data_IF_362064940630
#
_entry.id   IF_362064940630
#
_cell.length_a   1.000
_cell.length_b   1.000
_cell.length_c   1.000
_cell.angle_alpha   90.00
_cell.angle_beta   90.00
_cell.angle_gamma   90.00
#
_symmetry.space_group_name_H-M   'P 1'
#
loop_
_entity.id
_entity.type
_entity.pdbx_description
1 polymer ?
#
# COMPACT_ATOMS: atom_id res chain seq x y z
N UNK A 1 -4.16 -2.33 11.92
CA UNK A 1 -4.79 -0.97 10.98
C UNK A 1 -6.56 -0.58 10.92
N UNK A 2 -7.11 -1.73 10.65
CA UNK A 2 -8.85 -1.30 10.79
C UNK A 2 -9.16 -0.95 12.42
N UNK A 3 -8.19 -1.00 13.59
CA UNK A 3 -8.60 -0.29 14.64
C UNK A 3 -7.78 1.01 14.66
N UNK A 4 -8.67 2.45 14.45
CA UNK A 4 -7.58 3.37 14.62
C UNK A 4 -7.31 4.00 15.94
N UNK A 5 -8.18 3.62 17.08
CA UNK A 5 -7.95 4.31 18.08
C UNK A 5 -6.57 3.36 18.73
N UNK A 6 -6.33 2.03 19.07
CA UNK A 6 -4.75 1.32 18.65
C UNK A 6 -4.01 2.35 18.05
N UNK A 7 -4.14 2.42 16.73
CA UNK A 7 -2.81 3.21 15.68
C UNK A 7 -2.52 4.38 16.64
N UNK A 8 -3.95 5.12 16.68
CA UNK A 8 -3.46 6.24 17.18
C UNK A 8 -2.51 6.32 18.53
N UNK A 9 -2.78 5.64 19.79
CA UNK A 9 -2.31 4.74 20.91
C UNK A 9 -0.61 5.10 20.43
N UNK A 10 -0.36 4.18 19.72
CA UNK A 10 0.40 3.06 19.21
C UNK A 10 1.96 4.78 19.09
N UNK A 11 0.60 5.50 18.21
CA UNK A 11 1.67 6.67 17.65
C UNK A 11 1.68 7.71 18.46
N UNK A 12 0.76 7.94 19.89
CA UNK A 12 1.31 8.91 21.01
C UNK A 12 2.35 8.23 21.76
N UNK A 13 2.46 7.00 21.86
CA UNK A 13 3.58 6.21 22.83
C UNK A 13 4.66 6.13 22.36
N UNK A 14 5.03 6.41 20.74
CA UNK A 14 6.31 5.93 20.20
C UNK A 14 6.43 7.21 19.07
N UNK A 15 7.99 7.92 19.36
CA UNK A 15 8.41 8.32 18.55
C UNK A 15 8.75 7.94 17.07
N UNK A 16 8.29 8.14 15.35
CA UNK A 16 8.55 7.81 14.25
C UNK A 16 9.35 8.32 13.65
N UNK A 17 10.31 8.16 12.69
CA UNK A 17 10.48 8.84 11.49
C UNK A 17 10.12 8.80 10.17
N UNK A 18 9.35 7.37 10.32
CA UNK A 18 8.06 7.03 8.77
C UNK A 18 7.91 5.92 9.35
N UNK A 19 7.10 5.52 8.55
CA UNK A 19 6.14 3.89 7.97
C UNK A 19 7.01 3.46 7.11
N UNK A 20 7.07 1.93 7.58
CA UNK A 20 7.00 1.12 6.23
C UNK A 20 6.30 0.09 5.56
N UNK A 21 5.31 0.67 5.18
CA UNK A 21 3.63 0.21 4.79
C UNK A 21 3.64 -1.27 4.39
N UNK A 22 3.22 -2.40 4.68
CA UNK A 22 3.77 -3.81 3.93
C UNK A 22 2.12 -4.84 4.33
N UNK A 23 0.94 -4.16 5.44
CA UNK A 23 0.36 -5.12 5.88
C UNK A 23 -0.79 -4.66 4.53
N UNK A 24 -1.41 -5.88 4.30
CA UNK A 24 -2.20 -5.95 3.16
C UNK A 24 -2.48 -7.44 3.36
N UNK A 25 -3.78 -7.61 2.86
CA UNK A 25 -4.65 -8.71 2.04
C UNK A 25 -3.85 -8.92 0.39
N UNK A 26 -3.39 -10.58 0.12
CA UNK A 26 -2.42 -10.37 -0.78
C UNK A 26 -3.23 -11.32 -1.71
N UNK A 27 -4.08 -11.91 -1.79
CA UNK A 27 -4.37 -13.03 -2.43
C UNK A 27 -5.43 -12.71 -3.51
N UNK A 28 -4.48 -12.84 -4.43
CA UNK A 28 -5.76 -12.75 -6.15
C UNK A 28 -6.69 -13.00 -5.99
N UNK A 29 -6.54 -14.55 -5.84
CA UNK A 29 -8.11 -15.20 -5.84
C UNK A 29 -9.28 -15.12 -4.86
N UNK A 30 -8.84 -14.92 -3.15
CA UNK A 30 -9.36 -14.46 -2.68
C UNK A 30 -9.77 -13.07 -2.94
N UNK A 31 -9.33 -12.39 -3.45
CA UNK A 31 -10.19 -10.70 -3.59
C UNK A 31 -11.18 -10.55 -4.43
N UNK A 32 -11.15 -11.51 -5.78
CA UNK A 32 -12.51 -11.76 -6.56
C UNK A 32 -13.66 -12.22 -6.04
N UNK A 33 -13.74 -13.53 -4.91
CA UNK A 33 -14.21 -13.90 -4.35
C UNK A 33 -14.87 -12.98 -2.81
N UNK A 34 -14.07 -12.47 -2.52
CA UNK A 34 -14.35 -11.33 -1.27
C UNK A 34 -13.51 -9.90 -1.75
N UNK A 35 -14.19 -9.20 -2.51
CA UNK A 35 -13.20 -8.06 -2.76
C UNK A 35 -14.26 -7.00 -1.64
N UNK A 36 -14.80 -7.04 -0.64
CA UNK A 36 -15.51 -6.19 0.10
C UNK A 36 -14.34 -5.85 1.48
N UNK A 37 -13.70 -7.34 2.15
CA UNK A 37 -12.97 -7.91 2.47
C UNK A 37 -11.37 -7.36 2.42
N UNK A 38 -10.97 -7.28 0.85
CA UNK A 38 -10.19 -6.73 0.75
C UNK A 38 -10.59 -5.10 0.73
N UNK A 39 -11.31 -3.90 0.17
CA UNK A 39 -11.52 -2.96 0.25
C UNK A 39 -11.17 -2.42 1.17
N UNK A 40 -12.37 -2.95 2.14
CA UNK A 40 -12.17 -2.48 3.78
C UNK A 40 -10.76 -2.81 4.69
N UNK A 41 -9.98 -3.81 4.17
CA UNK A 41 -8.49 -4.09 5.01
C UNK A 41 -7.76 -3.17 4.21
N UNK A 42 -7.73 -2.97 3.04
CA UNK A 42 -5.93 -2.46 2.48
C UNK A 42 -6.69 -1.20 2.19
N UNK A 43 -8.00 -0.33 1.58
CA UNK A 43 -8.23 0.80 1.82
C UNK A 43 -8.15 1.49 3.02
N UNK A 44 -9.64 1.12 3.95
CA UNK A 44 -9.81 1.78 4.54
C UNK A 44 -8.59 1.72 5.75
N UNK A 45 -7.81 0.26 5.98
CA UNK A 45 -7.13 0.44 7.22
C UNK A 45 -5.85 1.76 6.70
N UNK A 46 -5.57 1.38 5.45
CA UNK A 46 -4.39 2.24 5.50
C UNK A 46 -4.41 3.83 5.52
N UNK A 47 -6.54 4.45 5.30
CA UNK A 47 -6.26 5.72 5.50
C UNK A 47 -6.68 6.14 6.71
N UNK A 48 -6.48 5.47 7.29
CA UNK A 48 -6.37 5.24 8.97
C UNK A 48 -5.21 5.60 9.46
N UNK A 49 -4.28 4.77 8.51
CA UNK A 49 -2.90 4.94 9.12
C UNK A 49 -2.43 6.26 8.50
N UNK A 50 -2.83 6.69 7.56
CA UNK A 50 -2.54 7.97 7.05
C UNK A 50 -3.14 9.50 7.72
N UNK A 51 -4.42 8.84 8.26
CA UNK A 51 -4.92 9.94 9.07
C UNK A 51 -4.29 9.95 10.93
N UNK A 52 -3.96 8.95 11.23
CA UNK A 52 -3.66 9.17 12.26
C UNK A 52 -1.98 9.59 11.83
N UNK A 53 -0.83 8.86 10.56
CA UNK A 53 0.11 9.99 10.79
C UNK A 53 0.27 11.47 10.37
N UNK A 54 -1.08 11.64 9.76
CA UNK A 54 -1.15 13.25 9.64
C UNK A 54 -1.23 13.70 10.84
N UNK A 55 -1.88 13.32 11.45
CA UNK A 55 -2.30 13.68 12.97
C UNK A 55 -1.20 14.43 13.85
N UNK A 56 -0.48 13.63 14.33
CA UNK A 56 0.87 13.55 14.95
C UNK A 56 2.07 13.99 13.97
N UNK A 57 1.62 14.60 12.93
CA UNK A 57 2.96 15.40 12.22
C UNK A 57 3.71 14.56 11.19
N UNK A 58 3.62 12.81 11.53
CA UNK A 58 4.54 11.87 10.79
C UNK A 58 4.22 11.65 9.09
N UNK A 59 4.88 12.87 8.32
CA UNK A 59 4.65 12.32 7.18
C UNK A 59 5.43 11.37 5.90
N UNK A 60 6.50 10.43 6.48
CA UNK A 60 7.09 9.75 5.86
C UNK A 60 6.38 8.17 5.06
N UNK A 61 6.38 8.17 4.47
CA UNK A 61 5.82 6.52 4.23
C UNK A 61 6.38 5.82 2.57
N UNK A 62 6.58 4.63 2.94
CA UNK A 62 7.12 3.68 2.00
C UNK A 62 5.94 3.31 1.91
N UNK A 63 5.05 2.40 1.07
CA UNK A 63 4.33 2.02 0.60
C UNK A 63 4.47 0.51 -0.09
N UNK A 64 4.29 -0.72 -0.13
CA UNK A 64 4.31 -1.44 -0.25
C UNK A 64 2.97 -1.65 -1.78
N UNK A 65 3.28 -1.35 -2.74
CA UNK A 65 2.69 -1.55 -3.97
C UNK A 65 2.65 -2.82 -4.85
N UNK A 66 2.02 -3.16 -6.10
CA UNK A 66 2.39 -4.73 -6.67
C UNK A 66 2.27 -4.58 -8.04
N UNK A 67 3.17 -4.67 -9.01
CA UNK A 67 3.10 -4.83 -10.53
C UNK A 67 1.84 -5.31 -10.90
N UNK A 68 1.00 -6.00 -10.22
CA UNK A 68 -0.66 -5.68 -10.77
C UNK A 68 -1.94 -4.11 -10.72
N UNK A 69 -0.66 -3.28 -10.67
CA UNK A 69 -1.49 -1.73 -10.73
C UNK A 69 -1.15 -1.69 -12.80
N UNK A 70 -0.28 -2.59 -13.00
CA UNK A 70 -0.08 -2.50 -14.70
C UNK A 70 -1.30 -2.91 -15.49
N UNK A 71 -1.18 -2.18 -16.52
CA UNK A 71 -2.30 -2.70 -17.62
C UNK A 71 -1.52 -4.19 -18.28
N UNK A 72 -1.58 -5.34 -18.04
CA UNK A 72 -1.10 -6.16 -18.31
C UNK A 72 -1.35 -6.64 -20.51
N UNK A 73 -2.52 -6.41 -20.22
CA UNK A 73 -2.98 -6.45 -21.37
C UNK A 73 -2.45 -5.23 -22.75
N UNK A 74 -1.87 -4.23 -22.16
CA UNK A 74 -1.72 -3.30 -23.14
C UNK A 74 -0.36 -2.92 -23.25
N UNK A 75 0.81 -3.27 -22.00
CA UNK A 75 1.80 -2.94 -21.92
C UNK A 75 2.78 -4.02 -22.55
N UNK A 76 3.51 -3.61 -22.80
CA UNK A 76 4.80 -4.92 -23.35
C UNK A 76 6.01 -4.98 -22.28
N UNK A 77 6.56 -6.25 -21.87
CA UNK A 77 7.57 -5.89 -21.02
C UNK A 77 8.74 -6.09 -21.55
N UNK A 78 9.87 -5.05 -21.02
CA UNK A 78 9.95 -4.67 -19.48
C UNK A 78 8.97 -3.81 -19.00
N UNK A 79 8.36 -3.56 -17.82
CA UNK A 79 7.48 -2.49 -17.45
C UNK A 79 8.58 -1.59 -17.29
N UNK A 80 7.88 -0.34 -16.89
CA UNK A 80 8.22 0.70 -16.50
C UNK A 80 7.69 2.15 -15.68
N UNK A 81 7.76 2.31 -14.49
CA UNK A 81 7.11 3.40 -13.76
C UNK A 81 5.61 4.16 -14.13
N UNK A 82 6.21 4.41 -15.63
CA UNK A 82 5.34 5.42 -16.65
C UNK A 82 4.30 4.86 -17.61
N UNK A 83 4.55 3.36 -17.17
CA UNK A 83 3.44 2.70 -17.69
C UNK A 83 2.18 2.83 -17.28
N UNK A 84 1.07 2.40 -18.65
CA UNK A 84 -0.56 2.44 -18.35
C UNK A 84 -0.82 1.63 -16.67
N UNK A 85 -1.35 1.86 -16.51
CA UNK A 85 -1.93 1.24 -15.17
C UNK A 85 -3.24 1.29 -15.33
N UNK A 86 -3.78 -0.36 -15.03
CA UNK A 86 -5.11 -0.70 -15.01
C UNK A 86 -5.07 -2.47 -14.44
N UNK A 87 -5.96 -2.01 -13.49
CA UNK A 87 -6.26 -3.39 -12.80
C UNK A 87 -7.31 -4.59 -13.29
N UNK A 88 -6.81 -5.77 -12.78
CA UNK A 88 -7.24 -6.80 -13.64
C UNK A 88 -8.07 -7.48 -12.22
N UNK A 89 -8.44 -7.01 -11.50
CA UNK A 89 -8.48 -7.84 -10.16
C UNK A 89 -8.72 -6.81 -9.12
N UNK A 90 -9.65 -7.16 -7.64
CA UNK A 90 -10.15 -6.09 -6.43
C UNK A 90 -8.37 -6.34 -5.74
N UNK A 91 -7.68 -7.27 -5.57
CA UNK A 91 -6.20 -6.53 -5.05
C UNK A 91 -5.32 -5.57 -5.37
N UNK A 92 -5.55 -5.82 -6.65
CA UNK A 92 -4.63 -4.97 -7.69
C UNK A 92 -5.08 -3.49 -7.28
N UNK A 93 -6.60 -3.50 -7.52
CA UNK A 93 -7.52 -2.36 -7.57
C UNK A 93 -7.21 -1.42 -6.30
N UNK A 94 -7.21 -1.70 -4.99
CA UNK A 94 -6.79 -1.49 -3.56
C UNK A 94 -4.96 -1.25 -3.86
N UNK A 95 -4.05 -1.55 -4.32
CA UNK A 95 -3.09 -1.07 -4.31
C UNK A 95 -3.07 0.21 -5.28
N UNK A 96 -3.52 0.39 -6.29
CA UNK A 96 -3.60 1.52 -7.71
C UNK A 96 -4.62 3.05 -6.70
N UNK A 97 -5.61 1.96 -6.03
CA UNK A 97 -6.34 3.44 -5.30
C UNK A 97 -5.39 3.85 -3.82
N UNK A 98 -4.85 3.13 -3.52
CA UNK A 98 -3.81 3.88 -2.93
C UNK A 98 -2.60 4.68 -2.56
N UNK A 99 -2.24 4.06 -4.33
CA UNK A 99 -1.14 5.02 -5.25
C UNK A 99 -1.94 6.38 -5.52
N UNK A 100 -2.67 6.38 -5.96
CA UNK A 100 -3.76 7.75 -5.87
C UNK A 100 -3.72 8.86 -4.92
N UNK A 101 -4.16 7.94 -3.70
CA UNK A 101 -4.68 8.35 -2.53
C UNK A 101 -3.24 9.02 -1.84
N UNK A 102 -2.16 8.59 -2.00
CA UNK A 102 -0.59 8.92 -1.57
C UNK A 102 -0.98 9.87 -2.28
N UNK A 103 -0.46 9.93 -3.60
CA UNK A 103 -0.26 11.06 -4.44
C UNK A 103 -0.87 12.27 -4.36
N UNK A 104 -2.31 12.28 -3.69
CA UNK A 104 -3.17 13.47 -3.27
C UNK A 104 -2.29 13.87 -1.72
N UNK A 105 -2.13 13.12 -1.22
CA UNK A 105 -1.29 13.21 0.27
C UNK A 105 -0.07 13.75 -0.02
N UNK A 106 0.80 13.82 -1.10
CA UNK A 106 1.74 14.58 -1.36
C UNK A 106 1.37 16.29 -1.58
N UNK A 107 0.79 15.78 -2.67
CA UNK A 107 -0.05 17.33 -3.16
C UNK A 107 -0.33 18.80 -2.29
N UNK A 108 -1.42 17.51 -0.99
CA UNK A 108 -2.08 18.51 -0.41
C UNK A 108 -1.54 18.62 1.25
N UNK A 109 -0.99 17.12 1.27
CA UNK A 109 -0.44 17.08 3.07
C UNK A 109 0.86 17.20 3.38
N UNK A 110 1.53 17.76 2.37
CA UNK A 110 2.90 17.82 2.64
C UNK A 110 3.77 15.88 2.70
N UNK A 111 2.82 15.45 2.47
CA UNK A 111 3.50 13.88 2.43
C UNK A 111 4.81 14.18 2.14
N UNK A 112 5.91 13.19 2.35
CA UNK A 112 6.42 12.14 1.46
C UNK A 112 6.17 10.60 1.49
N UNK A 113 6.21 10.26 0.02
CA UNK A 113 5.90 9.12 -0.44
C UNK A 113 6.82 7.94 -1.43
N UNK A 114 7.26 6.70 -0.81
CA UNK A 114 7.97 6.07 -2.13
C UNK A 114 6.99 4.66 -2.22
N UNK A 115 6.65 4.63 -3.23
CA UNK A 115 5.37 3.57 -3.76
C UNK A 115 6.45 2.60 -4.40
N UNK A 116 6.62 1.17 -4.08
CA UNK A 116 7.37 0.24 -4.63
C UNK A 116 6.62 -0.94 -5.14
N UNK A 117 6.35 -0.71 -6.44
CA UNK A 117 5.33 -1.63 -7.31
C UNK A 117 6.31 -3.22 -7.46
N UNK A 118 6.29 -3.97 -6.07
CA UNK A 118 6.72 -5.03 -6.42
C UNK A 118 6.17 -6.00 -7.43
N UNK A 119 6.92 -6.91 -8.37
CA UNK A 119 6.54 -7.92 -8.85
C UNK A 119 6.73 -9.26 -7.82
N UNK A 120 7.53 -10.83 -8.04
CA UNK A 120 7.15 -11.99 -7.50
C UNK A 120 8.72 -11.70 -6.78
N UNK A 121 9.73 -11.51 -5.30
CA UNK A 121 9.96 -11.00 -5.14
C UNK A 121 10.84 -12.99 -4.85
N UNK A 122 11.69 -13.17 -5.40
CA UNK A 122 12.47 -14.51 -4.98
C UNK A 122 14.06 -14.39 -4.17
N UNK A 123 14.03 -15.86 -3.20
CA UNK A 123 14.86 -15.66 -2.76
C UNK A 123 14.26 -15.82 -0.89
N UNK A 124 15.83 -16.04 -0.20
CA UNK A 124 15.01 -16.26 1.21
C UNK A 124 16.53 -15.90 1.81
N UNK A 125 16.16 -15.36 3.23
CA UNK A 125 17.34 -15.39 4.34
C UNK A 125 18.45 -16.34 4.17
N UNK A 126 19.75 -16.48 4.39
CA UNK A 126 20.52 -17.54 4.22
C UNK A 126 20.19 -18.01 5.77
N UNK A 127 19.59 -17.64 6.95
CA UNK A 127 19.59 -18.36 7.56
C UNK A 127 18.63 -19.71 7.66
N UNK A 128 17.75 -19.26 6.82
CA UNK A 128 16.07 -20.08 6.59
C UNK A 128 15.20 -20.01 7.65
N UNK A 129 15.27 -19.04 8.27
CA UNK A 129 13.98 -18.40 9.67
C UNK A 129 13.28 -17.99 8.95
N UNK A 130 13.14 -17.33 7.84
CA UNK A 130 12.53 -16.63 6.98
C UNK A 130 12.02 -17.05 5.36
#
# INVERSE_FOLDING_TARGET
MRDADLLKKIFEEHEFLGVIHFAAKKAVGESCHDPFLYYENNIMGTINLLEVMNNVGLKNILFSSSATVYDAEKNIPPFTETDRTNTMNPYGTTKLVMEYILKDMVMHKQFRSVVLRYFNPIGAHSSGLL
#
